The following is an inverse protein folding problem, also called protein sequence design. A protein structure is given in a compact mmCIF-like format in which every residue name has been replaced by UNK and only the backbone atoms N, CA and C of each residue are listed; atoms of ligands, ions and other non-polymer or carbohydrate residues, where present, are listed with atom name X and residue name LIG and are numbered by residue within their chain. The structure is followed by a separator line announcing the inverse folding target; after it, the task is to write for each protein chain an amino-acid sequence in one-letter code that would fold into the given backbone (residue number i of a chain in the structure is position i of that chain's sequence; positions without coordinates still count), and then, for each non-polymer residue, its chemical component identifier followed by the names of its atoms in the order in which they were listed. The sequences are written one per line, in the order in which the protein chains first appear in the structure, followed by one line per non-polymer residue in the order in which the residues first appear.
data_IF_262558080473
#
_entry.id   IF_262558080473
#
_cell.length_a   1.000
_cell.length_b   1.000
_cell.length_c   1.000
_cell.angle_alpha   90.00
_cell.angle_beta   90.00
_cell.angle_gamma   90.00
#
_symmetry.space_group_name_H-M   'P 1'
#
loop_
_entity.id
_entity.type
_entity.pdbx_description
1 polymer ?
#
# COMPACT_ATOMS: atom_id res chain seq x y z
N UNK A 1 -10.69 18.80 -3.62
CA UNK A 1 -9.36 17.60 -3.37
C UNK A 1 -9.58 16.50 -2.93
N UNK A 2 -10.15 15.67 -3.26
CA UNK A 2 -11.20 14.08 -2.63
C UNK A 2 -9.92 13.22 -2.36
N UNK A 3 -9.40 13.29 -0.85
CA UNK A 3 -8.39 11.93 -0.63
C UNK A 3 -9.05 11.04 -0.63
N UNK A 4 -9.33 9.64 -1.24
CA UNK A 4 -9.65 8.41 -0.97
C UNK A 4 -8.79 7.73 0.69
N UNK A 5 -9.12 7.50 1.04
CA UNK A 5 -8.69 6.70 2.29
C UNK A 5 -9.44 5.52 2.70
N UNK A 6 -8.68 4.21 1.95
CA UNK A 6 -9.18 3.14 2.36
C UNK A 6 -7.92 2.43 3.31
N UNK A 7 -8.60 1.79 4.16
CA UNK A 7 -7.99 1.37 5.43
C UNK A 7 -7.94 0.01 5.07
N UNK A 8 -7.10 -1.03 5.52
CA UNK A 8 -7.50 -2.65 5.36
C UNK A 8 -6.62 -3.22 6.35
N UNK A 9 -7.42 -4.05 7.32
CA UNK A 9 -6.65 -4.98 7.78
C UNK A 9 -5.71 -5.80 7.24
N UNK A 10 -4.81 -6.34 7.99
CA UNK A 10 -3.95 -7.59 7.48
C UNK A 10 -3.26 -8.41 8.32
N UNK A 11 -2.60 -9.85 7.72
CA UNK A 11 -1.84 -10.48 8.50
C UNK A 11 -0.69 -10.64 7.90
N UNK A 12 -0.68 -10.87 6.66
CA UNK A 12 0.54 -10.29 5.62
C UNK A 12 0.44 -9.54 4.53
N UNK A 13 0.84 -8.79 4.02
CA UNK A 13 1.77 -7.96 3.13
C UNK A 13 2.84 -8.48 2.14
N UNK A 14 2.77 -8.13 0.73
CA UNK A 14 3.98 -8.96 0.21
C UNK A 14 3.77 -7.73 -1.16
N UNK A 15 5.02 -7.12 -1.27
CA UNK A 15 5.16 -5.96 -2.52
C UNK A 15 5.65 -6.80 -3.39
N UNK A 16 5.07 -6.44 -4.66
CA UNK A 16 5.43 -7.86 -6.06
C UNK A 16 6.50 -6.46 -6.60
N UNK A 17 7.59 -7.00 -7.08
CA UNK A 17 8.49 -6.21 -7.93
C UNK A 17 9.10 -5.48 -6.96
N UNK A 18 9.64 -5.25 -5.87
CA UNK A 18 10.26 -4.73 -4.60
C UNK A 18 11.39 -3.33 -5.20
N UNK A 19 11.20 -3.51 -6.58
CA UNK A 19 12.02 -2.07 -7.04
C UNK A 19 11.34 -1.39 -7.43
N UNK A 20 9.88 -1.60 -7.64
CA UNK A 20 8.67 -0.43 -7.67
C UNK A 20 8.43 0.24 -6.51
N UNK A 21 9.01 0.25 -5.66
CA UNK A 21 8.69 0.43 -4.18
C UNK A 21 9.54 1.36 -3.43
N UNK A 22 9.40 2.46 -3.44
CA UNK A 22 10.35 3.44 -2.47
C UNK A 22 10.09 3.14 -0.63
N UNK A 23 10.84 2.74 0.46
CA UNK A 23 10.16 2.68 1.86
C UNK A 23 11.07 3.47 2.35
N UNK A 24 10.29 4.25 3.35
CA UNK A 24 10.74 4.58 4.47
C UNK A 24 10.16 4.75 5.81
N UNK A 25 10.72 4.97 7.10
CA UNK A 25 10.00 4.53 8.46
C UNK A 25 9.55 6.33 8.31
N UNK A 26 8.69 6.42 9.12
CA UNK A 26 7.92 7.56 9.37
C UNK A 26 7.46 7.33 10.98
N UNK A 27 6.99 8.87 11.50
CA UNK A 27 5.99 8.08 12.97
C UNK A 27 5.30 7.65 12.76
N UNK A 28 4.68 7.19 12.60
CA UNK A 28 3.49 6.50 12.55
C UNK A 28 3.90 4.89 12.05
N UNK A 29 4.24 4.72 11.08
CA UNK A 29 5.31 3.31 10.48
C UNK A 29 5.88 3.72 9.46
N UNK A 30 5.62 2.40 8.43
CA UNK A 30 6.42 1.85 7.11
C UNK A 30 5.68 2.47 6.18
N UNK A 31 6.34 3.82 5.17
CA UNK A 31 5.78 4.33 4.20
C UNK A 31 6.10 3.72 3.07
N UNK A 32 5.44 3.39 2.10
CA UNK A 32 5.30 2.69 0.60
C UNK A 32 5.20 3.69 -0.51
N UNK A 33 6.00 4.45 -1.01
CA UNK A 33 6.01 5.25 -2.24
C UNK A 33 5.43 3.86 -3.56
N UNK A 34 4.70 4.03 -4.21
CA UNK A 34 4.13 3.07 -5.48
C UNK A 34 5.55 3.91 -6.50
N UNK A 35 6.65 3.28 -7.24
CA UNK A 35 7.44 4.39 -8.21
C UNK A 35 7.04 3.99 -9.88
N UNK A 36 6.50 2.54 -9.90
CA UNK A 36 6.33 2.43 -11.14
C UNK A 36 4.94 2.76 -11.99
N UNK A 37 5.21 2.84 -13.09
CA UNK A 37 3.87 3.52 -14.04
C UNK A 37 3.53 2.43 -14.74
N UNK A 38 1.78 2.61 -14.76
CA UNK A 38 0.85 2.88 -14.11
C UNK A 38 0.53 2.60 -13.25
N UNK A 39 0.90 1.61 -12.50
CA UNK A 39 1.22 1.23 -11.57
C UNK A 39 1.97 -0.07 -10.57
N UNK A 40 2.42 0.12 -8.96
CA UNK A 40 3.30 -1.41 -8.22
C UNK A 40 1.91 -1.81 -8.23
N UNK A 41 2.75 -3.36 -7.53
CA UNK A 41 1.60 -4.12 -7.13
C UNK A 41 1.87 -5.03 -5.84
N UNK A 42 0.82 -4.70 -4.91
CA UNK A 42 0.89 -5.34 -3.30
C UNK A 42 0.34 -5.99 -3.37
N UNK A 43 0.56 -7.22 -2.71
CA UNK A 43 -0.64 -8.79 -1.86
C UNK A 43 -0.93 -8.05 -1.10
N UNK A 44 -2.24 -8.46 -0.60
CA UNK A 44 -2.62 -8.15 1.07
C UNK A 44 -3.49 -9.22 1.56
N UNK A 45 -2.87 -9.94 2.29
CA UNK A 45 -3.43 -11.15 3.08
C UNK A 45 -4.29 -10.96 4.09
N UNK A 46 -5.51 -11.33 4.53
CA UNK A 46 -6.19 -10.97 5.34
C UNK A 46 -6.30 -11.44 6.59
N UNK A 47 -6.86 -11.70 8.17
CA UNK A 47 -6.80 -12.52 8.61
C UNK A 47 -7.56 -13.66 8.43
N UNK A 48 -8.80 -13.93 7.54
CA UNK A 48 -9.50 -14.66 6.91
C UNK A 48 -8.76 -15.75 5.66
N UNK A 49 -7.48 -15.57 5.56
CA UNK A 49 -6.92 -16.54 4.41
C UNK A 49 -7.05 -15.52 2.96
N UNK A 50 -7.94 -14.87 3.06
CA UNK A 50 -8.10 -14.16 1.81
C UNK A 50 -6.91 -13.76 1.48
N UNK A 51 -6.52 -13.43 -0.30
CA UNK A 51 -5.53 -12.79 -0.23
C UNK A 51 -6.11 -11.77 -1.75
N UNK A 52 -5.63 -10.34 -1.69
CA UNK A 52 -6.36 -9.41 -2.86
C UNK A 52 -5.24 -9.03 -3.07
N UNK A 53 -4.76 -8.64 -4.35
CA UNK A 53 -3.92 -7.61 -5.23
C UNK A 53 -4.58 -6.58 -5.48
N UNK A 54 -3.47 -5.97 -5.00
CA UNK A 54 -3.98 -4.01 -5.14
C UNK A 54 -3.10 -3.55 -6.24
N UNK A 55 -3.48 -2.70 -7.18
CA UNK A 55 -2.73 -1.82 -8.12
C UNK A 55 -2.88 -0.71 -7.53
N UNK A 56 -1.47 -0.06 -7.47
CA UNK A 56 -1.01 1.24 -6.32
C UNK A 56 -0.29 2.29 -7.13
N UNK A 57 -1.24 3.58 -7.82
CA UNK A 57 -0.48 4.37 -8.92
C UNK A 57 0.45 4.78 -8.67
N UNK A 58 1.22 5.43 -9.58
CA UNK A 58 2.34 5.97 -8.95
C UNK A 58 2.91 7.03 -7.83
N UNK A 59 1.55 7.77 -7.56
CA UNK A 59 1.66 9.13 -7.08
C UNK A 59 0.69 8.35 -5.71
N UNK A 60 0.64 6.96 -5.15
CA UNK A 60 0.14 6.48 -4.18
C UNK A 60 1.36 6.52 -3.14
N UNK A 61 0.82 6.59 -1.82
CA UNK A 61 1.60 6.25 -0.87
C UNK A 61 0.83 5.10 -0.06
N UNK A 62 1.15 3.91 0.44
CA UNK A 62 1.05 3.45 1.39
C UNK A 62 1.02 2.82 2.59
N UNK A 63 0.53 3.29 3.83
CA UNK A 63 1.39 3.33 5.04
C UNK A 63 0.72 2.22 5.57
N UNK A 64 1.95 1.56 6.59
CA UNK A 64 1.69 0.14 7.19
C UNK A 64 1.84 0.69 8.27
N UNK A 65 1.16 0.25 9.23
CA UNK A 65 1.07 0.16 10.47
C UNK A 65 0.61 -0.81 11.49
N UNK A 66 1.56 -1.93 12.14
CA UNK A 66 1.06 -2.84 12.93
C UNK A 66 0.13 -4.26 12.26
N UNK A 67 -1.23 -3.75 11.77
CA UNK A 67 -1.79 -4.74 10.83
C UNK A 67 -3.19 -4.01 10.71
N UNK A 68 -2.34 -3.03 10.23
CA UNK A 68 -3.41 -2.09 9.22
C UNK A 68 -2.86 -1.26 8.05
N UNK A 69 -3.16 -1.10 6.97
CA UNK A 69 -2.62 -0.48 5.46
C UNK A 69 -3.56 0.59 5.55
N UNK A 70 -2.98 2.06 5.21
CA UNK A 70 -3.60 2.79 4.74
C UNK A 70 -3.19 3.00 3.29
N UNK A 71 -4.24 3.34 1.91
CA UNK A 71 -4.02 4.09 0.59
C UNK A 71 -3.96 5.16 0.86
N UNK A 72 -3.32 5.93 0.72
CA UNK A 72 -3.16 7.66 0.90
C UNK A 72 -2.73 8.13 -0.71
N UNK A 73 -3.10 9.22 -1.40
CA UNK A 73 -3.41 9.61 -2.25
C UNK A 73 -4.58 10.13 -3.14
N UNK A 74 -4.71 11.25 -4.08
CA UNK A 74 -5.83 11.51 -5.31
C UNK A 74 -5.96 10.19 -5.61
N UNK A 75 -7.60 10.29 -6.25
CA UNK A 75 -8.22 9.90 -7.23
C UNK A 75 -7.96 10.74 -8.34
N UNK A 76 -6.94 9.64 -9.06
CA UNK A 76 -7.23 10.26 -9.99
C UNK A 76 -8.78 9.59 -11.61
#
# INVERSE_FOLDING_TARGET
MVYSYQVVKFQTISFVQGNHWSQSVGDKGILYKALKDPYSKLIVQSSNGSKKLYHVPKDRTVVVTNHTIHFLGELA
#
